data_IF_817346895409
#
_entry.id   IF_817346895409
#
_cell.length_a   1.000
_cell.length_b   1.000
_cell.length_c   1.000
_cell.angle_alpha   90.00
_cell.angle_beta   90.00
_cell.angle_gamma   90.00
#
_symmetry.space_group_name_H-M   'P 1'
#
loop_
_entity.id
_entity.type
_entity.pdbx_description
1 polymer ?
#
# COMPACT_ATOMS: atom_id res chain seq x y z
N UNK A 1 -14.64 3.72 23.93
CA UNK A 1 -13.31 5.01 24.11
C UNK A 1 -13.79 5.84 24.98
N UNK A 2 -14.12 6.06 25.97
CA UNK A 2 -15.49 6.88 27.12
C UNK A 2 -14.23 7.90 27.03
N UNK A 3 -14.62 9.23 26.92
CA UNK A 3 -13.54 10.20 27.22
C UNK A 3 -13.47 11.12 29.01
N UNK A 4 -12.57 11.00 29.16
CA UNK A 4 -12.48 11.70 30.47
C UNK A 4 -12.95 12.75 30.81
N UNK A 5 -14.29 12.91 31.69
CA UNK A 5 -15.05 13.82 32.01
C UNK A 5 -14.38 14.91 32.43
N UNK A 6 -14.96 16.23 32.13
CA UNK A 6 -14.73 17.52 32.18
C UNK A 6 -16.41 18.06 32.99
N UNK A 7 -16.06 18.49 34.36
CA UNK A 7 -17.34 19.27 35.02
C UNK A 7 -17.19 20.54 34.94
N UNK A 8 -18.71 21.28 34.49
CA UNK A 8 -19.05 22.07 34.65
C UNK A 8 -18.11 23.41 34.99
N UNK A 9 -17.25 23.47 35.53
CA UNK A 9 -16.24 24.08 35.95
C UNK A 9 -14.71 24.17 35.96
N UNK A 10 -14.42 23.42 34.66
CA UNK A 10 -13.36 22.80 33.59
C UNK A 10 -12.30 22.40 34.62
N UNK A 11 -12.70 21.35 35.37
CA UNK A 11 -11.90 20.85 36.07
C UNK A 11 -11.50 19.42 35.67
N UNK A 12 -9.94 18.54 35.55
CA UNK A 12 -9.74 17.60 35.52
C UNK A 12 -8.42 16.88 36.03
N UNK A 13 -9.20 15.84 36.66
CA UNK A 13 -8.00 14.91 37.51
C UNK A 13 -7.49 13.93 37.22
N UNK A 14 -6.38 14.01 36.51
CA UNK A 14 -5.26 12.98 35.88
C UNK A 14 -3.85 13.22 36.01
N UNK A 15 -2.90 12.66 36.92
CA UNK A 15 -1.53 12.53 37.86
C UNK A 15 -1.11 14.29 37.65
N UNK A 16 -0.75 14.56 38.73
CA UNK A 16 0.10 15.39 39.92
C UNK A 16 -0.16 16.92 39.40
N UNK A 17 -0.75 17.76 40.40
CA UNK A 17 -0.18 18.67 41.48
C UNK A 17 -1.26 19.59 41.75
N UNK A 18 -1.28 19.54 43.12
CA UNK A 18 -2.52 19.98 43.89
C UNK A 18 -1.29 21.59 44.33
N UNK A 19 -2.02 22.74 44.00
CA UNK A 19 -1.50 23.83 44.10
C UNK A 19 -1.04 24.19 46.07
N UNK A 20 -0.22 24.81 45.72
CA UNK A 20 0.50 25.13 47.24
C UNK A 20 0.38 23.46 48.61
N UNK A 21 0.75 22.65 47.68
CA UNK A 21 1.17 21.34 48.55
C UNK A 21 2.78 21.03 47.46
N UNK A 22 3.71 20.64 48.69
CA UNK A 22 5.11 19.93 47.81
C UNK A 22 4.40 18.71 47.40
N UNK A 23 5.27 18.38 46.30
CA UNK A 23 4.71 17.35 45.07
C UNK A 23 6.51 16.18 45.85
N UNK A 24 5.96 14.86 45.38
CA UNK A 24 7.51 13.78 45.59
C UNK A 24 8.75 14.01 45.19
N UNK A 25 8.62 15.42 43.95
CA UNK A 25 9.91 16.04 42.98
C UNK A 25 10.61 17.03 44.19
N UNK A 26 10.16 17.29 44.97
CA UNK A 26 10.56 18.70 46.23
C UNK A 26 9.75 20.10 45.67
N UNK A 27 9.02 20.56 44.40
CA UNK A 27 8.40 21.32 44.33
C UNK A 27 6.90 21.87 44.45
N UNK A 28 7.20 23.31 44.84
CA UNK A 28 5.68 23.79 44.87
C UNK A 28 5.06 24.26 43.83
N UNK A 29 3.71 24.02 43.15
CA UNK A 29 3.25 24.96 42.11
C UNK A 29 2.42 25.88 42.69
N UNK A 30 2.51 27.43 42.94
CA UNK A 30 1.90 28.35 43.44
C UNK A 30 0.57 28.51 42.34
N UNK A 31 -0.46 29.38 42.50
CA UNK A 31 -1.53 29.59 42.40
C UNK A 31 -0.74 30.99 41.29
N UNK A 32 -1.07 30.80 39.99
CA UNK A 32 -0.60 31.96 39.36
C UNK A 32 0.65 31.58 38.59
N UNK A 33 1.23 30.54 38.76
CA UNK A 33 2.61 30.25 38.07
C UNK A 33 2.55 30.31 36.77
N UNK A 34 1.45 29.47 35.96
CA UNK A 34 1.06 29.60 34.59
C UNK A 34 0.71 31.19 33.81
N UNK A 35 0.33 31.92 34.86
CA UNK A 35 -0.33 33.10 34.05
C UNK A 35 0.25 33.67 33.28
N UNK A 36 1.58 33.93 32.68
CA UNK A 36 2.11 34.63 31.52
C UNK A 36 2.19 33.95 30.96
N UNK A 37 2.30 32.09 30.78
CA UNK A 37 2.07 31.61 29.71
C UNK A 37 1.06 31.27 29.24
N UNK A 38 0.04 31.59 29.87
CA UNK A 38 -1.57 31.39 29.31
C UNK A 38 -2.04 32.91 28.82
N UNK A 39 -1.79 34.01 29.51
CA UNK A 39 -1.85 35.41 28.55
C UNK A 39 -0.84 35.42 27.50
N UNK A 40 0.30 34.80 27.21
CA UNK A 40 1.16 34.34 25.88
C UNK A 40 0.26 33.91 24.53
N UNK A 41 -0.26 32.28 25.14
CA UNK A 41 -1.17 31.50 24.14
C UNK A 41 -2.48 31.98 23.95
N UNK A 42 -2.96 33.29 24.67
CA UNK A 42 -4.20 34.02 24.61
C UNK A 42 -4.15 34.85 23.12
N UNK A 43 -3.39 35.24 23.07
CA UNK A 43 -2.51 36.07 21.54
C UNK A 43 -2.05 35.67 20.36
N UNK A 44 -2.02 34.09 20.41
CA UNK A 44 -1.79 33.46 19.10
C UNK A 44 -3.07 32.25 19.01
N UNK A 45 -3.88 32.30 19.46
CA UNK A 45 -4.75 31.62 18.11
C UNK A 45 -4.85 32.33 17.18
N UNK A 46 -4.05 31.88 16.06
CA UNK A 46 -4.34 31.91 14.45
C UNK A 46 -5.68 31.21 14.43
N UNK A 47 -7.07 31.54 14.03
CA UNK A 47 -8.01 30.98 13.55
C UNK A 47 -7.65 30.04 12.48
N UNK A 48 -7.25 28.96 12.24
CA UNK A 48 -7.03 27.89 11.50
C UNK A 48 -8.39 27.47 11.79
N UNK A 49 -9.45 27.71 11.03
CA UNK A 49 -10.80 26.96 10.85
C UNK A 49 -10.39 25.86 10.35
N UNK A 50 -10.55 24.94 11.18
CA UNK A 50 -10.32 23.78 10.87
C UNK A 50 -11.32 22.90 9.74
N UNK A 51 -10.65 22.90 8.76
CA UNK A 51 -12.12 22.20 7.78
C UNK A 51 -11.81 21.02 7.98
N UNK A 52 -13.33 20.53 7.91
CA UNK A 52 -13.65 19.17 7.92
C UNK A 52 -14.01 18.76 6.50
N UNK A 53 -12.35 18.03 6.22
CA UNK A 53 -12.38 17.37 4.79
C UNK A 53 -13.00 16.12 4.95
N UNK A 54 -14.28 15.85 4.11
CA UNK A 54 -14.92 14.18 4.33
C UNK A 54 -13.74 13.85 2.82
N UNK A 55 -13.19 12.72 3.20
CA UNK A 55 -12.66 11.77 2.28
C UNK A 55 -13.75 10.32 2.02
N UNK A 56 -14.12 10.64 0.87
CA UNK A 56 -14.47 8.84 0.53
C UNK A 56 -13.66 7.55 0.25
N UNK A 57 -13.59 7.27 1.20
CA UNK A 57 -12.52 5.67 1.08
C UNK A 57 -12.85 5.11 -0.68
N UNK A 58 -11.80 5.08 -1.79
CA UNK A 58 -11.93 4.32 -2.71
C UNK A 58 -11.38 3.03 -2.98
N UNK A 59 -11.70 2.25 -3.16
CA UNK A 59 -11.19 0.91 -3.29
C UNK A 59 -9.99 0.57 -3.60
N UNK A 60 -8.73 1.08 -3.94
CA UNK A 60 -7.03 1.30 -3.91
C UNK A 60 -6.74 0.53 -3.40
N UNK A 61 -6.99 0.83 -2.05
CA UNK A 61 -6.15 -0.05 -1.15
C UNK A 61 -6.91 -1.45 -0.74
N UNK A 62 -7.72 -2.01 -1.44
CA UNK A 62 -8.44 -3.14 -1.03
C UNK A 62 -8.37 -4.20 -2.64
N UNK A 63 -7.59 -3.35 -3.60
CA UNK A 63 -7.47 -4.10 -4.65
C UNK A 63 -5.99 -5.01 -4.63
N UNK A 64 -5.58 -6.04 -4.90
CA UNK A 64 -4.55 -7.08 -5.24
C UNK A 64 -3.61 -5.94 -5.45
N UNK A 65 -2.66 -6.62 -4.59
CA UNK A 65 -1.10 -6.00 -4.72
C UNK A 65 -0.32 -6.17 -6.12
N UNK A 66 0.77 -5.06 -6.37
CA UNK A 66 1.29 -5.43 -7.40
C UNK A 66 2.33 -6.11 -7.17
N UNK A 67 2.72 -7.96 -8.22
CA UNK A 67 3.70 -8.57 -7.96
C UNK A 67 5.14 -7.83 -7.97
N UNK A 68 5.94 -8.79 -7.38
CA UNK A 68 7.47 -8.59 -7.75
C UNK A 68 8.71 -9.39 -8.41
N UNK A 69 9.53 -9.05 -8.47
CA UNK A 69 10.71 -10.22 -9.40
C UNK A 69 9.76 -10.42 -10.24
N UNK A 70 9.35 -9.17 -11.12
CA UNK A 70 8.84 -10.24 -12.63
C UNK A 70 10.18 -10.28 -13.25
N UNK A 71 10.48 -11.38 -14.32
CA UNK A 71 11.77 -11.70 -15.09
C UNK A 71 11.17 -12.17 -16.16
N UNK A 72 11.59 -12.20 -17.31
CA UNK A 72 11.65 -13.08 -18.34
C UNK A 72 13.12 -13.37 -19.41
N UNK A 73 12.56 -15.02 -19.10
CA UNK A 73 13.79 -16.18 -19.28
C UNK A 73 13.47 -16.70 -20.59
N UNK A 74 14.45 -16.60 -21.91
CA UNK A 74 14.39 -17.38 -23.25
C UNK A 74 14.75 -18.39 -22.80
N UNK A 75 13.84 -19.68 -23.69
CA UNK A 75 14.00 -20.92 -23.65
C UNK A 75 14.93 -21.33 -24.94
N UNK A 76 15.45 -22.29 -25.17
CA UNK A 76 15.97 -23.08 -26.12
C UNK A 76 15.34 -23.02 -27.24
N UNK A 77 14.15 -23.11 -27.54
CA UNK A 77 13.02 -23.43 -28.58
C UNK A 77 12.41 -21.86 -29.13
N UNK A 78 13.28 -21.19 -27.80
CA UNK A 78 12.56 -19.78 -28.69
C UNK A 78 11.62 -18.70 -27.81
N UNK A 79 11.04 -19.60 -26.71
CA UNK A 79 9.67 -19.33 -26.45
C UNK A 79 10.46 -18.66 -25.30
N UNK A 80 9.67 -17.35 -24.41
CA UNK A 80 10.20 -16.59 -23.11
C UNK A 80 9.04 -16.97 -22.14
N UNK A 81 9.26 -17.40 -20.95
CA UNK A 81 8.69 -17.32 -19.96
C UNK A 81 8.61 -16.20 -19.11
N UNK A 82 7.25 -15.69 -19.11
CA UNK A 82 7.52 -14.49 -18.05
C UNK A 82 7.28 -14.72 -16.91
N UNK A 83 7.91 -14.40 -15.44
CA UNK A 83 7.58 -15.21 -14.18
C UNK A 83 7.82 -13.97 -12.98
N UNK A 84 6.95 -14.38 -12.11
CA UNK A 84 6.67 -13.28 -10.94
C UNK A 84 6.42 -13.59 -9.61
N UNK A 85 6.76 -13.19 -8.45
CA UNK A 85 6.44 -13.44 -7.36
C UNK A 85 4.75 -12.58 -6.60
N UNK A 86 3.98 -13.76 -6.69
CA UNK A 86 2.82 -13.08 -5.82
C UNK A 86 2.82 -11.95 -4.75
N UNK A 87 1.92 -11.24 -4.18
CA UNK A 87 2.57 -10.76 -2.73
C UNK A 87 0.65 -10.79 -2.37
N UNK A 88 0.94 -11.15 -0.91
CA UNK A 88 -0.47 -11.23 0.17
C UNK A 88 -0.15 -10.28 1.27
N UNK A 89 -1.26 -9.38 1.49
CA UNK A 89 -1.76 -8.77 2.95
C UNK A 89 -2.16 -10.04 3.69
N UNK A 90 -2.55 -11.30 3.46
CA UNK A 90 -2.95 -12.29 4.54
C UNK A 90 -1.41 -12.56 5.06
N UNK A 91 -1.72 -12.19 6.59
CA UNK A 91 -1.29 -12.74 7.08
C UNK A 91 -1.08 -14.37 7.87
N UNK A 92 -0.08 -15.07 6.57
CA UNK A 92 -0.14 -16.65 8.05
C UNK A 92 0.79 -16.68 8.97
N UNK A 93 -0.05 -16.94 9.88
CA UNK A 93 0.50 -16.71 11.55
C UNK A 93 1.50 -18.00 11.25
N UNK A 94 2.37 -18.36 10.40
CA UNK A 94 3.20 -19.39 9.67
C UNK A 94 4.55 -18.92 9.81
N UNK A 95 5.19 -19.05 10.20
CA UNK A 95 6.70 -18.66 10.16
C UNK A 95 7.06 -19.86 9.00
N UNK A 96 6.97 -20.37 8.33
CA UNK A 96 6.86 -21.52 7.54
C UNK A 96 7.49 -20.80 6.37
N UNK A 97 7.86 -21.88 5.22
CA UNK A 97 8.52 -21.67 4.11
C UNK A 97 7.26 -21.66 2.86
N UNK A 98 5.80 -22.24 3.52
CA UNK A 98 4.66 -22.12 2.52
C UNK A 98 3.56 -20.64 2.03
N UNK A 99 3.82 -20.78 0.86
CA UNK A 99 3.28 -19.35 -0.02
C UNK A 99 2.57 -18.62 0.58
N UNK A 100 2.14 -17.54 0.60
CA UNK A 100 1.29 -16.91 1.94
C UNK A 100 -0.19 -17.25 1.17
N UNK A 101 -0.98 -17.15 1.79
CA UNK A 101 -2.74 -17.45 1.71
C UNK A 101 -3.12 -16.57 0.70
N UNK A 102 -3.92 -17.19 -0.27
CA UNK A 102 -4.76 -16.59 -1.63
C UNK A 102 -5.31 -15.92 -1.39
N UNK A 103 -5.24 -14.44 -1.23
CA UNK A 103 -6.86 -13.35 -0.83
C UNK A 103 -7.74 -13.06 -1.61
N UNK A 104 -7.31 -13.42 -3.30
CA UNK A 104 -7.98 -13.42 -4.07
C UNK A 104 -8.21 -14.88 -4.75
N UNK A 105 -9.52 -15.45 -4.61
CA UNK A 105 -9.67 -16.66 -5.30
C UNK A 105 -10.72 -16.13 -6.36
N UNK A 106 -10.24 -16.87 -7.77
CA UNK A 106 -9.46 -17.44 -7.87
C UNK A 106 -7.94 -17.20 -8.17
N UNK A 107 -7.01 -17.44 -8.23
CA UNK A 107 -5.68 -16.66 -8.39
C UNK A 107 -5.60 -16.62 -10.04
N UNK A 108 -5.78 -15.12 -10.75
CA UNK A 108 -5.46 -15.29 -11.79
C UNK A 108 -4.82 -14.04 -12.59
N UNK A 109 -4.48 -13.85 -13.30
CA UNK A 109 -3.30 -13.03 -13.75
C UNK A 109 -3.83 -12.25 -15.01
N UNK A 110 -3.07 -11.33 -15.45
CA UNK A 110 -3.28 -10.73 -16.91
C UNK A 110 -1.76 -10.12 -17.11
N UNK A 111 -1.16 -10.48 -18.05
CA UNK A 111 0.03 -9.84 -18.77
C UNK A 111 -0.20 -9.11 -19.91
N UNK A 112 0.28 -8.12 -19.99
CA UNK A 112 0.42 -7.21 -21.48
C UNK A 112 1.34 -6.62 -21.65
N UNK A 113 1.54 -7.26 -23.37
CA UNK A 113 3.01 -7.12 -23.36
C UNK A 113 2.85 -5.91 -24.61
N UNK A 114 3.73 -5.15 -23.97
CA UNK A 114 4.37 -3.50 -24.85
C UNK A 114 5.35 -3.66 -25.64
N UNK A 115 4.96 -2.72 -26.94
CA UNK A 115 5.99 -2.57 -27.75
C UNK A 115 5.53 -1.10 -28.45
N UNK A 116 6.63 -0.01 -28.42
CA UNK A 116 6.53 1.68 -28.87
C UNK A 116 5.81 2.21 -28.54
N UNK A 117 4.74 1.35 -26.45
CA UNK A 117 3.83 2.31 -25.70
C UNK A 117 1.92 1.61 -26.24
N UNK A 118 2.71 0.73 -27.41
CA UNK A 118 1.36 0.07 -27.58
C UNK A 118 1.02 -1.27 -26.66
N UNK A 119 -0.01 -1.78 -26.04
CA UNK A 119 -0.66 -3.27 -25.90
C UNK A 119 -0.41 -4.13 -27.10
N UNK A 120 0.72 -5.22 -27.49
CA UNK A 120 0.76 -5.69 -28.61
C UNK A 120 0.12 -7.15 -28.30
N UNK A 121 -0.34 -7.39 -27.14
CA UNK A 121 -0.70 -8.72 -26.75
C UNK A 121 -1.27 -9.22 -24.96
N UNK A 122 -2.16 -9.52 -24.84
CA UNK A 122 -2.79 -9.74 -23.44
C UNK A 122 -2.93 -11.09 -23.48
N UNK A 123 -2.25 -11.71 -22.34
CA UNK A 123 -2.42 -13.13 -21.84
C UNK A 123 -2.73 -13.32 -20.59
N UNK A 124 -3.68 -14.29 -20.00
CA UNK A 124 -4.05 -14.38 -19.19
C UNK A 124 -3.51 -16.09 -18.16
N UNK A 125 -3.57 -16.18 -17.17
CA UNK A 125 -2.86 -17.19 -16.72
C UNK A 125 -3.58 -17.36 -14.99
N UNK A 126 -3.55 -18.86 -14.52
CA UNK A 126 -3.58 -18.92 -13.32
C UNK A 126 -2.29 -19.60 -12.45
N UNK A 127 -1.23 -19.01 -12.68
CA UNK A 127 0.10 -19.26 -12.52
C UNK A 127 0.92 -18.10 -12.56
N UNK A 128 2.02 -18.18 -11.88
CA UNK A 128 2.80 -16.69 -11.35
C UNK A 128 3.93 -17.13 -12.68
N UNK A 129 3.19 -17.68 -13.61
CA UNK A 129 4.34 -17.37 -14.71
C UNK A 129 3.27 -17.89 -16.05
N UNK A 130 3.71 -17.25 -17.08
CA UNK A 130 3.39 -17.66 -18.70
C UNK A 130 4.49 -17.42 -19.64
N UNK A 131 4.11 -18.22 -20.56
CA UNK A 131 4.96 -18.71 -21.65
C UNK A 131 4.33 -17.16 -23.09
N UNK A 132 5.38 -16.38 -23.35
CA UNK A 132 5.23 -16.19 -24.65
C UNK A 132 5.78 -16.83 -25.79
N UNK A 133 4.84 -17.74 -26.77
CA UNK A 133 5.66 -18.64 -27.58
C UNK A 133 6.30 -18.08 -28.67
N UNK A 134 6.87 -18.52 -29.67
CA UNK A 134 8.17 -17.90 -30.49
C UNK A 134 7.03 -17.58 -31.75
N UNK A 135 6.26 -18.22 -31.86
CA UNK A 135 5.22 -18.18 -32.91
C UNK A 135 4.19 -16.86 -33.07
N UNK A 136 3.82 -16.26 -31.72
CA UNK A 136 3.22 -15.47 -31.16
C UNK A 136 4.20 -14.04 -30.86
N UNK A 137 5.51 -14.50 -30.98
CA UNK A 137 6.55 -13.42 -30.73
C UNK A 137 6.54 -12.95 -32.28
N UNK A 138 6.91 -14.12 -33.43
CA UNK A 138 6.78 -12.93 -34.68
C UNK A 138 5.54 -12.60 -34.93
N UNK A 139 4.33 -13.59 -34.86
CA UNK A 139 3.21 -12.63 -34.85
C UNK A 139 2.77 -11.25 -34.81
N UNK A 140 3.47 -10.85 -33.35
CA UNK A 140 2.96 -9.47 -32.38
C UNK A 140 4.18 -8.73 -33.23
N UNK A 141 5.49 -8.97 -33.21
CA UNK A 141 7.07 -8.53 -33.46
C UNK A 141 7.25 -8.54 -35.20
N UNK A 142 7.25 -9.84 -35.70
CA UNK A 142 7.56 -10.06 -37.12
C UNK A 142 8.81 -10.62 -37.09
N UNK A 143 9.50 -10.52 -36.15
CA UNK A 143 10.53 -11.62 -35.44
C UNK A 143 10.71 -11.93 -34.24
N UNK A 144 11.53 -13.13 -33.39
CA UNK A 144 11.88 -13.26 -32.22
C UNK A 144 12.46 -12.20 -31.75
N UNK A 145 11.48 -11.54 -30.33
CA UNK A 145 11.64 -10.45 -29.64
C UNK A 145 13.22 -10.20 -28.75
N UNK A 146 13.44 -9.44 -29.55
CA UNK A 146 14.43 -8.56 -29.09
C UNK A 146 14.81 -8.19 -27.78
N UNK A 147 13.46 -7.30 -27.32
CA UNK A 147 13.17 -6.77 -26.24
C UNK A 147 11.81 -6.29 -26.30
N UNK A 148 11.10 -6.16 -25.07
CA UNK A 148 9.86 -5.14 -24.94
C UNK A 148 9.71 -5.13 -23.63
N UNK A 149 8.49 -4.21 -22.94
CA UNK A 149 8.44 -4.17 -21.81
C UNK A 149 6.38 -4.69 -21.64
N UNK A 150 6.46 -5.38 -20.29
CA UNK A 150 5.55 -6.13 -20.17
C UNK A 150 4.55 -5.07 -18.74
N UNK A 151 3.73 -5.44 -18.48
CA UNK A 151 3.11 -4.82 -17.35
C UNK A 151 1.63 -6.57 -17.10
N UNK A 152 1.90 -6.58 -15.42
CA UNK A 152 1.35 -7.97 -14.95
C UNK A 152 0.63 -7.59 -13.86
N UNK A 153 -0.65 -7.57 -13.39
CA UNK A 153 -1.23 -7.57 -12.30
C UNK A 153 -2.51 -8.75 -12.27
N UNK A 154 -2.98 -8.81 -10.57
CA UNK A 154 -3.66 -9.94 -10.76
C UNK A 154 -5.04 -9.41 -10.93
N UNK A 155 -5.79 -10.17 -11.05
CA UNK A 155 -7.30 -9.60 -11.70
C UNK A 155 -8.53 -10.33 -10.54
N UNK A 156 -9.00 -9.59 -9.60
CA UNK A 156 -10.00 -10.51 -8.83
C UNK A 156 -11.35 -10.54 -9.21
N UNK A 157 -12.27 -11.33 -9.40
CA UNK A 157 -13.39 -11.61 -9.67
C UNK A 157 -14.33 -10.39 -9.20
N UNK A 158 -14.16 -10.15 -7.47
CA UNK A 158 -14.89 -9.17 -7.28
C UNK A 158 -14.43 -7.65 -7.61
N UNK A 159 -13.23 -7.43 -7.24
CA UNK A 159 -12.43 -6.00 -7.54
C UNK A 159 -12.26 -5.57 -8.79
N UNK A 160 -11.95 -6.37 -9.74
CA UNK A 160 -10.99 -6.60 -11.12
C UNK A 160 -9.72 -6.24 -11.33
N UNK A 161 -9.24 -5.70 -11.90
CA UNK A 161 -7.74 -5.59 -12.05
C UNK A 161 -7.09 -4.98 -10.76
N UNK A 162 -6.03 -5.32 -10.60
CA UNK A 162 -5.42 -5.01 -9.17
C UNK A 162 -4.12 -3.90 -9.60
N UNK A 163 -3.31 -3.51 -8.70
CA UNK A 163 -2.17 -2.92 -9.19
C UNK A 163 -1.08 -3.71 -9.86
N UNK A 164 -0.53 -3.04 -10.98
CA UNK A 164 0.36 -3.61 -11.86
C UNK A 164 1.56 -3.57 -11.64
N UNK A 165 2.57 -4.11 -11.77
CA UNK A 165 3.99 -3.71 -12.07
C UNK A 165 4.51 -4.19 -13.94
N UNK A 166 5.71 -3.25 -13.75
CA UNK A 166 6.34 -3.36 -14.80
C UNK A 166 7.75 -4.25 -14.99
N UNK A 167 7.82 -4.67 -16.12
CA UNK A 167 9.15 -5.00 -15.99
C UNK A 167 9.74 -5.17 -17.79
N UNK A 168 10.93 -5.53 -17.57
CA UNK A 168 11.50 -5.25 -19.10
C UNK A 168 12.30 -6.42 -19.68
N UNK A 169 12.11 -7.08 -21.11
CA UNK A 169 13.07 -8.28 -21.33
C UNK A 169 13.70 -7.34 -22.51
N UNK A 170 15.06 -8.09 -21.87
CA UNK A 170 16.09 -8.19 -23.24
C UNK A 170 16.45 -9.06 -23.29
N UNK A 171 16.87 -9.33 -25.14
CA UNK A 171 16.57 -10.78 -25.53
C UNK A 171 18.03 -11.24 -25.94
#
# INVERSE_FOLDING_TARGET
MSGIPIDGDGRFAGYASVFNRLDSGGDIVLPGAFAKSLAKKRGRMGGGAGEIMTVAPGAGPALPLSPVHLEGLRAADGSITLEWTRRSRADGDGWGVAEPPLEFAPENWQVEIVTGGVTVRTLSTAQCSVPYPLADQIADLGAPASGFTFSVRQVSAALGAGHGATGEFHG
#
